data_IF_087893702692
#
_entry.id   IF_087893702692
#
_cell.length_a   1.000
_cell.length_b   1.000
_cell.length_c   1.000
_cell.angle_alpha   90.00
_cell.angle_beta   90.00
_cell.angle_gamma   90.00
#
_symmetry.space_group_name_H-M   'P 1'
#
loop_
_entity.id
_entity.type
_entity.pdbx_description
1 polymer ?
#
# COMPACT_ATOMS: atom_id res chain seq x y z
N UNK A 1 -15.45 -1.74 -1.07
CA UNK A 1 -15.15 -0.39 -1.14
C UNK A 1 -15.97 0.66 -2.15
N UNK A 2 -16.29 1.96 -0.90
CA UNK A 2 -17.12 2.32 -1.38
C UNK A 2 -16.72 3.73 -2.15
N UNK A 3 -17.28 4.73 -2.95
CA UNK A 3 -16.51 6.05 -4.14
C UNK A 3 -15.70 6.69 -2.94
N UNK A 4 -16.24 7.07 -1.64
CA UNK A 4 -15.72 7.73 -0.46
C UNK A 4 -14.17 6.99 -0.16
N UNK A 5 -14.33 5.74 -0.06
CA UNK A 5 -12.90 5.20 0.34
C UNK A 5 -11.64 5.25 -0.54
N UNK A 6 -11.83 5.69 -2.09
CA UNK A 6 -11.29 5.80 -2.73
C UNK A 6 -10.00 6.73 -2.62
N UNK A 7 -11.18 7.85 -2.41
CA UNK A 7 -10.04 9.12 -2.35
C UNK A 7 -8.98 9.34 -0.97
N UNK A 8 -9.81 8.87 0.25
CA UNK A 8 -8.72 8.34 1.94
C UNK A 8 -7.97 7.21 1.15
N UNK A 9 -7.87 6.48 0.47
CA UNK A 9 -6.83 5.31 0.40
C UNK A 9 -5.91 5.70 -0.64
N UNK A 10 -6.26 6.61 -1.68
CA UNK A 10 -5.11 7.33 -2.41
C UNK A 10 -4.25 8.47 -1.84
N UNK A 11 -5.19 9.08 -0.91
CA UNK A 11 -4.55 10.49 -0.32
C UNK A 11 -3.26 9.60 0.89
N UNK A 12 -3.70 8.39 1.70
CA UNK A 12 -3.50 7.90 3.00
C UNK A 12 -2.17 7.40 2.20
N UNK A 13 -2.24 6.53 0.82
CA UNK A 13 -1.10 6.12 0.35
C UNK A 13 0.36 6.80 -0.23
N UNK A 14 -0.35 8.03 -0.52
CA UNK A 14 1.22 9.28 -0.79
C UNK A 14 1.30 9.79 0.00
N UNK A 15 0.71 10.07 1.04
CA UNK A 15 1.19 10.70 2.10
C UNK A 15 2.05 10.01 2.65
N UNK A 16 1.73 8.52 2.99
CA UNK A 16 2.70 7.57 3.92
C UNK A 16 3.64 6.88 3.52
N UNK A 17 3.76 6.59 2.26
CA UNK A 17 5.05 6.38 0.99
C UNK A 17 5.72 7.54 0.96
N UNK A 18 5.54 8.54 0.67
CA UNK A 18 6.02 9.93 0.38
C UNK A 18 6.87 10.27 2.18
N UNK A 19 6.62 10.11 3.19
CA UNK A 19 7.17 10.31 4.21
C UNK A 19 7.78 9.16 4.81
N UNK A 20 7.84 7.86 4.38
CA UNK A 20 8.30 6.52 5.15
C UNK A 20 9.15 5.09 4.28
N UNK A 21 9.21 5.99 2.77
CA UNK A 21 9.99 5.21 1.55
C UNK A 21 11.42 5.75 1.59
N UNK A 22 12.19 5.35 0.71
CA UNK A 22 13.24 5.67 0.60
C UNK A 22 12.85 6.29 -0.91
N UNK A 23 12.55 5.84 -1.51
CA UNK A 23 11.83 6.44 -3.24
C UNK A 23 11.15 7.98 -2.71
N UNK A 24 10.24 8.03 -1.56
CA UNK A 24 9.59 9.29 -1.24
C UNK A 24 10.63 9.85 -0.59
N UNK A 25 11.55 9.60 0.45
CA UNK A 25 12.81 10.33 0.66
C UNK A 25 13.53 10.76 -0.07
N UNK A 26 14.27 10.77 -1.40
CA UNK A 26 14.91 10.88 -2.55
C UNK A 26 14.05 12.23 -3.46
N UNK A 27 12.93 11.70 -3.14
CA UNK A 27 12.00 12.50 -4.31
C UNK A 27 11.62 14.25 -3.48
N UNK A 28 11.95 14.29 -1.45
CA UNK A 28 11.57 15.30 -1.31
C UNK A 28 13.29 16.15 -0.83
N UNK A 29 14.57 15.20 -1.55
CA UNK A 29 15.50 15.39 -1.38
C UNK A 29 16.24 16.36 -2.27
N UNK A 30 15.75 15.89 -3.42
CA UNK A 30 16.25 16.64 -5.03
C UNK A 30 15.03 16.72 -5.76
N UNK A 31 13.76 17.36 -5.20
CA UNK A 31 12.54 18.16 -5.95
C UNK A 31 11.61 18.40 -4.34
N UNK A 32 10.17 19.28 -5.56
CA UNK A 32 9.69 19.64 -4.62
C UNK A 32 8.51 18.32 -4.23
N UNK A 33 7.91 18.33 -3.08
CA UNK A 33 7.12 17.58 -2.78
C UNK A 33 5.74 17.40 -3.83
N UNK A 34 5.73 18.83 -4.36
CA UNK A 34 4.59 19.20 -5.54
C UNK A 34 4.87 17.69 -6.73
N UNK A 35 6.16 17.72 -7.16
CA UNK A 35 6.56 16.95 -8.32
C UNK A 35 6.05 15.61 -7.80
N UNK A 36 6.85 14.97 -6.20
CA UNK A 36 6.52 13.92 -6.17
C UNK A 36 4.55 13.25 -6.64
N UNK A 37 3.70 14.10 -5.94
CA UNK A 37 2.48 13.97 -5.70
C UNK A 37 1.91 13.67 -7.98
N UNK A 38 2.44 14.78 -8.38
CA UNK A 38 2.23 15.23 -9.87
C UNK A 38 2.79 13.76 -10.66
N UNK A 39 3.99 13.10 -10.38
CA UNK A 39 4.46 12.32 -11.29
C UNK A 39 3.75 10.77 -10.55
N UNK A 40 3.84 11.05 -9.56
CA UNK A 40 3.17 9.29 -8.81
C UNK A 40 1.98 9.00 -8.34
N UNK A 41 0.95 10.33 -8.46
CA UNK A 41 -0.60 10.14 -7.93
C UNK A 41 -0.98 9.36 -9.38
N UNK A 42 -0.50 9.39 -10.63
CA UNK A 42 -1.30 8.62 -11.61
C UNK A 42 -0.64 7.15 -11.24
N UNK A 43 0.82 6.75 -11.10
CA UNK A 43 0.83 5.52 -10.64
C UNK A 43 -0.48 4.81 -9.46
N UNK A 44 -0.09 5.30 -8.32
CA UNK A 44 -1.11 5.05 -7.30
C UNK A 44 -2.19 4.60 -7.86
N UNK A 45 -2.93 5.63 -8.38
CA UNK A 45 -4.22 5.83 -9.28
C UNK A 45 -4.69 4.55 -10.02
N UNK A 46 -3.51 4.03 -11.10
CA UNK A 46 -3.79 3.21 -11.96
C UNK A 46 -3.38 1.57 -10.73
N UNK A 47 -2.70 1.18 -10.31
CA UNK A 47 -2.34 0.17 -9.21
C UNK A 47 -3.72 0.17 -8.03
N UNK A 48 -4.42 1.15 -7.87
CA UNK A 48 -5.60 0.98 -7.02
C UNK A 48 -6.92 0.47 -8.08
N UNK A 49 -6.61 0.98 -9.08
CA UNK A 49 -7.83 0.81 -10.35
C UNK A 49 -7.71 -0.66 -10.74
N UNK A 50 -6.42 -1.33 -11.08
CA UNK A 50 -6.35 -2.53 -11.23
C UNK A 50 -6.09 -3.85 -9.79
N UNK A 51 -6.54 -3.14 -8.52
CA UNK A 51 -6.32 -3.47 -7.10
C UNK A 51 -7.52 -4.97 -6.76
N UNK A 52 -7.42 -5.30 -6.26
CA UNK A 52 -8.44 -5.46 -4.99
C UNK A 52 -8.32 -4.78 -3.99
N UNK A 53 -9.04 -4.11 -3.36
CA UNK A 53 -9.08 -2.95 -2.57
C UNK A 53 -9.68 -4.25 -0.82
N UNK A 54 -9.02 -4.39 0.04
CA UNK A 54 -9.58 -4.50 1.31
C UNK A 54 -9.68 -3.86 2.14
N UNK A 55 -10.85 -3.36 2.37
CA UNK A 55 -11.18 -2.41 3.81
C UNK A 55 -11.53 -3.05 5.32
N UNK A 56 -10.57 -2.68 6.09
CA UNK A 56 -11.20 -3.08 7.30
C UNK A 56 -11.76 -2.06 8.20
N UNK A 57 -13.23 -2.22 8.22
CA UNK A 57 -13.55 -1.13 9.49
C UNK A 57 -13.75 -1.89 10.83
N UNK A 58 -14.73 -0.51 11.35
CA UNK A 58 -15.22 -0.77 12.71
C UNK A 58 -16.70 -1.48 12.83
N UNK A 59 -16.85 -2.58 13.83
CA UNK A 59 -18.45 -3.30 13.22
C UNK A 59 -19.03 -2.04 13.72
N UNK A 60 -19.35 -1.09 14.72
CA UNK A 60 -19.75 -0.30 14.92
C UNK A 60 -19.98 0.90 14.14
N UNK A 61 -19.33 1.05 13.58
CA UNK A 61 -18.96 2.34 12.90
C UNK A 61 -18.28 2.06 11.58
N UNK A 62 -19.03 1.46 10.59
CA UNK A 62 -18.82 0.60 9.12
C UNK A 62 -17.74 2.00 8.37
N UNK A 63 -18.44 3.18 8.48
CA UNK A 63 -17.54 4.32 7.68
C UNK A 63 -16.34 4.71 8.23
N UNK A 64 -15.77 4.01 9.62
CA UNK A 64 -14.57 4.45 10.17
C UNK A 64 -13.51 3.06 10.10
N UNK A 65 -12.81 3.98 8.60
CA UNK A 65 -11.74 2.96 7.94
C UNK A 65 -10.80 2.95 9.05
N UNK A 66 -10.24 1.12 9.93
CA UNK A 66 -9.14 1.22 10.83
C UNK A 66 -7.51 0.88 9.73
N UNK A 67 -7.95 0.29 8.57
CA UNK A 67 -6.72 -0.07 7.61
C UNK A 67 -7.55 -0.55 6.11
N UNK A 68 -6.14 -0.85 5.34
CA UNK A 68 -6.64 -0.75 3.52
C UNK A 68 -5.63 -1.21 3.62
N UNK A 69 -5.87 -2.18 2.63
CA UNK A 69 -4.71 -2.89 1.36
C UNK A 69 -5.29 -3.09 0.21
N UNK A 70 -4.33 -2.72 -0.41
CA UNK A 70 -4.19 -2.99 -2.18
C UNK A 70 -3.25 -4.59 -2.80
N UNK A 71 -4.02 -5.21 -3.30
CA UNK A 71 -3.64 -6.03 -3.89
C UNK A 71 -3.95 -6.78 -5.43
N UNK A 72 -3.10 -6.73 -6.09
CA UNK A 72 -3.39 -7.59 -7.48
C UNK A 72 -2.67 -9.09 -7.93
N UNK A 73 -3.94 -9.93 -7.87
CA UNK A 73 -3.44 -11.45 -7.72
C UNK A 73 -2.62 -11.67 -6.61
N UNK A 74 -1.14 -11.72 -6.82
CA UNK A 74 -0.32 -12.40 -6.17
C UNK A 74 0.67 -10.72 -5.64
N UNK A 75 0.07 -10.08 -6.04
CA UNK A 75 1.23 -8.81 -5.43
C UNK A 75 0.76 -8.22 -4.33
N UNK A 76 1.46 -7.87 -4.02
CA UNK A 76 0.87 -6.91 -2.54
C UNK A 76 1.30 -5.61 -2.94
N UNK A 77 0.61 -4.59 -3.36
CA UNK A 77 1.05 -3.06 -3.55
C UNK A 77 1.01 -2.36 -2.08
N UNK A 78 0.53 -2.39 -1.15
CA UNK A 78 0.22 -1.69 -0.29
C UNK A 78 -0.56 -2.04 0.83
N UNK A 79 -0.12 -2.09 2.23
CA UNK A 79 -0.84 -2.04 3.18
C UNK A 79 -1.00 -0.90 4.08
N UNK A 80 -2.02 -0.59 4.83
CA UNK A 80 -2.08 0.64 5.70
C UNK A 80 -2.31 0.67 7.00
N UNK A 81 -2.45 0.49 8.01
CA UNK A 81 -3.15 0.52 9.43
C UNK A 81 -3.42 2.18 10.02
N UNK A 82 -4.22 2.61 10.11
CA UNK A 82 -4.16 4.25 11.08
C UNK A 82 -3.60 4.13 12.30
N UNK A 83 -2.84 4.79 12.50
CA UNK A 83 -1.73 5.17 14.08
C UNK A 83 -2.33 4.14 14.91
N UNK A 84 -3.58 5.22 15.64
CA UNK A 84 -4.49 4.19 16.59
C UNK A 84 -5.09 2.75 16.78
N UNK A 85 -5.13 2.09 15.40
CA UNK A 85 -5.16 0.38 15.50
C UNK A 85 -3.95 -0.36 15.36
N UNK A 86 -2.93 0.44 14.93
CA UNK A 86 -1.58 -0.52 14.86
C UNK A 86 -1.67 -1.54 15.86
N UNK A 87 -0.82 -2.56 15.89
CA UNK A 87 -0.58 -3.61 16.81
C UNK A 87 -2.14 -4.35 17.95
N UNK A 88 -3.28 -4.11 16.82
CA UNK A 88 -4.04 -4.96 17.35
C UNK A 88 -4.47 -5.71 16.20
N UNK A 89 -3.67 -6.33 15.66
CA UNK A 89 -3.97 -7.64 14.68
C UNK A 89 -4.90 -6.66 13.31
N UNK A 90 -4.49 -5.98 12.82
CA UNK A 90 -5.83 -5.61 12.00
C UNK A 90 -4.96 -5.67 10.45
N UNK A 91 -3.97 -5.39 10.28
CA UNK A 91 -2.89 -6.17 9.05
C UNK A 91 -2.40 -7.86 9.07
N UNK A 92 -2.65 -8.33 10.19
CA UNK A 92 -2.53 -9.48 10.07
C UNK A 92 -3.56 -10.08 9.67
N UNK A 93 -5.04 -10.03 10.73
CA UNK A 93 -6.32 -9.91 10.01
C UNK A 93 -6.49 -9.72 8.16
N UNK A 94 -5.95 -9.13 7.81
CA UNK A 94 -6.51 -8.28 6.30
C UNK A 94 -5.53 -9.67 5.72
N UNK A 95 -4.27 -9.27 5.99
CA UNK A 95 -3.10 -10.67 5.22
C UNK A 95 -3.57 -12.07 5.62
N UNK A 96 -3.88 -12.61 6.43
CA UNK A 96 -4.33 -13.58 6.90
C UNK A 96 -4.27 -14.57 5.33
N UNK A 97 -4.98 -14.77 4.41
CA UNK A 97 -5.27 -15.70 3.51
C UNK A 97 -4.04 -15.89 2.62
N UNK A 98 -3.19 -14.59 2.89
CA UNK A 98 -2.02 -14.45 2.35
C UNK A 98 -0.55 -14.81 2.60
N UNK A 99 -0.71 -15.34 4.15
CA UNK A 99 0.43 -15.72 5.27
C UNK A 99 1.24 -17.09 4.81
N UNK A 100 1.03 -18.10 4.54
CA UNK A 100 1.32 -19.26 3.34
C UNK A 100 1.35 -19.44 2.05
N UNK A 101 1.34 -18.22 1.16
CA UNK A 101 1.57 -18.30 -0.49
C UNK A 101 2.74 -17.39 -0.64
N UNK A 102 3.55 -17.86 -1.48
CA UNK A 102 4.02 -17.01 -2.05
C UNK A 102 3.42 -15.51 -2.71
N UNK A 103 3.83 -14.21 -1.99
CA UNK A 103 3.05 -12.83 -2.57
C UNK A 103 4.57 -12.30 -3.01
N UNK A 104 4.53 -11.43 -4.15
CA UNK A 104 5.16 -9.94 -4.42
C UNK A 104 5.16 -8.56 -3.68
N UNK A 105 5.72 -7.88 -3.01
CA UNK A 105 5.29 -7.05 -2.36
C UNK A 105 5.83 -5.94 -2.94
N UNK A 106 5.10 -4.57 -3.29
CA UNK A 106 6.18 -4.05 -4.39
C UNK A 106 6.47 -2.62 -3.67
N UNK A 107 6.29 -2.27 -2.99
CA UNK A 107 6.22 -0.96 -1.93
C UNK A 107 6.66 -1.54 -0.69
N UNK A 108 7.83 -0.92 -0.26
CA UNK A 108 8.31 -1.12 1.35
C UNK A 108 8.48 0.46 1.99
N UNK A 109 8.31 0.77 3.42
CA UNK A 109 8.25 1.94 4.07
C UNK A 109 9.29 1.74 5.21
N UNK A 110 9.49 2.44 5.95
CA UNK A 110 10.19 1.87 7.33
C UNK A 110 8.97 1.21 8.46
N UNK A 111 7.90 1.56 8.75
CA UNK A 111 6.72 0.73 9.05
C UNK A 111 6.80 -1.05 8.87
N UNK A 112 7.25 -1.19 7.48
CA UNK A 112 6.98 -2.35 6.92
C UNK A 112 7.93 -3.01 7.31
N UNK A 113 9.14 -2.51 6.98
CA UNK A 113 10.66 -2.87 7.52
C UNK A 113 10.73 -3.33 9.12
N UNK A 114 9.97 -3.07 9.85
CA UNK A 114 9.75 -3.54 11.60
C UNK A 114 8.90 -4.53 11.78
N UNK A 115 8.12 -5.12 10.55
CA UNK A 115 6.78 -5.79 10.48
C UNK A 115 8.08 -7.40 9.75
N UNK A 116 7.77 -8.73 10.59
CA UNK A 116 8.53 -9.72 10.17
C UNK A 116 7.30 -9.72 8.41
N UNK A 117 8.16 -9.81 8.16
CA UNK A 117 7.60 -10.34 6.76
C UNK A 117 7.38 -12.17 6.35
N UNK A 118 6.21 -12.88 5.99
CA UNK A 118 6.40 -14.07 5.87
C UNK A 118 7.80 -14.85 4.91
N UNK A 119 8.10 -15.68 5.14
CA UNK A 119 9.84 -16.37 4.61
C UNK A 119 9.54 -16.58 2.94
N UNK A 120 8.18 -16.71 2.46
CA UNK A 120 7.46 -16.91 1.03
C UNK A 120 7.22 -15.67 0.24
N UNK A 121 7.78 -14.51 1.00
CA UNK A 121 7.43 -13.49 0.48
C UNK A 121 8.29 -12.49 -0.01
N UNK A 122 8.72 -11.81 -1.27
CA UNK A 122 9.66 -11.62 -1.72
C UNK A 122 9.63 -9.88 -2.09
N UNK A 123 10.22 -9.02 -2.17
CA UNK A 123 10.38 -7.27 -2.28
C UNK A 123 10.24 -7.47 -3.69
N UNK A 124 9.53 -7.14 -4.88
CA UNK A 124 9.97 -6.41 -6.21
C UNK A 124 9.77 -5.15 -6.01
N UNK A 125 10.50 -4.13 -6.33
CA UNK A 125 10.16 -2.66 -6.13
C UNK A 125 9.53 -2.22 -7.61
N UNK A 126 7.74 -1.11 -7.42
CA UNK A 126 7.61 -1.18 -8.37
C UNK A 126 8.06 -0.49 -9.73
N UNK A 127 9.25 0.63 -9.49
CA UNK A 127 10.21 0.96 -10.38
C UNK A 127 10.92 -0.06 -11.03
N UNK A 128 10.88 -1.24 -11.08
CA UNK A 128 11.53 -2.43 -11.73
C UNK A 128 10.33 -3.56 -12.47
N UNK A 129 9.59 -3.06 -12.57
CA UNK A 129 8.37 -4.11 -13.37
C UNK A 129 8.58 -3.59 -14.89
N UNK A 130 9.35 -4.46 -15.62
CA UNK A 130 9.64 -4.00 -16.88
C UNK A 130 7.92 -3.69 -17.72
N UNK A 131 8.12 -3.03 -18.23
CA UNK A 131 6.78 -2.74 -19.68
C UNK A 131 6.27 -3.70 -19.99
N UNK A 132 6.79 -5.27 -20.21
CA UNK A 132 6.71 -6.12 -21.21
C UNK A 132 5.78 -7.07 -20.56
N UNK A 133 4.65 -6.80 -21.02
CA UNK A 133 3.55 -7.51 -21.07
C UNK A 133 2.12 -7.02 -21.82
N UNK A 134 2.27 -6.22 -22.92
CA UNK A 134 1.17 -5.95 -23.75
C UNK A 134 1.60 -7.38 -25.42
N UNK A 135 0.92 -8.19 -25.57
CA UNK A 135 1.40 -8.75 -26.73
C UNK A 135 1.12 -7.69 -27.97
#
# INVERSE_FOLDING_TARGET
MQPSDRNYILSSWLRSFAGKSEDGRGFRESGSLTDFFTDYAPVVRSLIDRSAIVVACLKEKPDAIAGWMAIEEDALHYVLVKPRWRRCGVARWMLADYASVPVVFTHETSDSRRCPVPEAWRLRRWRVWPKEREQ
#
